data_IF_376275426862
#
_entry.id   IF_376275426862
#
_cell.length_a   1.000
_cell.length_b   1.000
_cell.length_c   1.000
_cell.angle_alpha   90.00
_cell.angle_beta   90.00
_cell.angle_gamma   90.00
#
_symmetry.space_group_name_H-M   'P 1'
#
loop_
_entity.id
_entity.type
_entity.pdbx_description
1 polymer ?
#
# COMPACT_ATOMS: atom_id res chain seq x y z
N UNK A 1 -14.74 -16.52 -10.46
CA UNK A 1 -15.06 -16.03 -9.03
C UNK A 1 -13.90 -15.65 -8.66
N UNK A 2 -12.65 -16.49 -8.98
CA UNK A 2 -11.02 -16.49 -8.47
C UNK A 2 -10.01 -15.49 -9.29
N UNK A 3 -10.33 -14.39 -10.39
CA UNK A 3 -9.59 -13.54 -10.96
C UNK A 3 -9.55 -12.94 -9.99
N UNK A 4 -10.39 -11.56 -9.62
CA UNK A 4 -10.10 -10.73 -7.95
C UNK A 4 -9.10 -10.85 -7.36
N UNK A 5 -9.44 -12.02 -6.36
CA UNK A 5 -8.31 -12.55 -5.17
C UNK A 5 -7.28 -12.67 -5.37
N UNK A 6 -7.06 -13.79 -6.65
CA UNK A 6 -5.70 -13.82 -6.57
C UNK A 6 -4.85 -13.06 -7.59
N UNK A 7 -5.30 -11.90 -8.38
CA UNK A 7 -4.93 -10.75 -8.63
C UNK A 7 -4.83 -10.06 -7.16
N UNK A 8 -4.85 -9.97 -6.44
CA UNK A 8 -4.81 -9.32 -4.79
C UNK A 8 -3.62 -9.59 -4.54
N UNK A 9 -3.68 -11.17 -3.99
CA UNK A 9 -2.47 -11.97 -3.59
C UNK A 9 -1.15 -11.27 -4.23
N UNK A 10 -1.11 -11.72 -5.75
CA UNK A 10 -0.21 -11.22 -6.54
C UNK A 10 0.08 -9.76 -6.40
N UNK A 11 -0.63 -8.78 -6.26
CA UNK A 11 -0.02 -7.32 -5.76
C UNK A 11 0.37 -7.36 -4.48
N UNK A 12 -0.38 -8.01 -3.75
CA UNK A 12 0.98 -8.14 -2.64
C UNK A 12 2.13 -8.44 -2.28
N UNK A 13 2.26 -9.93 -3.13
CA UNK A 13 3.65 -10.12 -3.34
C UNK A 13 4.66 -9.05 -4.12
N UNK A 14 4.12 -8.38 -5.02
CA UNK A 14 5.12 -7.20 -5.87
C UNK A 14 5.07 -6.43 -5.00
N UNK A 15 4.20 -5.84 -3.87
CA UNK A 15 4.18 -5.07 -2.77
C UNK A 15 5.32 -5.22 -1.84
N UNK A 16 5.38 -6.40 -1.47
CA UNK A 16 6.55 -7.33 -0.43
C UNK A 16 7.98 -6.79 -1.21
N UNK A 17 7.89 -7.43 -2.33
CA UNK A 17 9.42 -7.18 -3.01
C UNK A 17 9.53 -5.64 -3.22
N UNK A 18 9.09 -4.80 -3.45
CA UNK A 18 8.81 -3.53 -3.43
C UNK A 18 9.44 -3.05 -1.83
N UNK A 19 8.90 -3.07 -0.84
CA UNK A 19 9.36 -2.83 0.56
C UNK A 19 10.57 -3.12 0.94
N UNK A 20 11.00 -4.94 0.18
CA UNK A 20 12.07 -5.15 0.60
C UNK A 20 13.17 -4.37 0.24
N UNK A 21 13.01 -4.41 -1.61
CA UNK A 21 14.03 -3.80 -2.37
C UNK A 21 14.36 -2.25 -1.70
N UNK A 22 13.17 -1.75 -1.52
CA UNK A 22 13.56 -0.14 -0.78
C UNK A 22 13.81 0.20 0.19
N UNK A 23 13.78 -0.84 1.23
CA UNK A 23 14.40 -0.74 2.51
C UNK A 23 16.09 -0.74 2.04
N UNK A 24 16.54 -1.99 1.37
CA UNK A 24 17.97 -1.96 1.19
C UNK A 24 18.58 -0.90 0.45
N UNK A 25 18.18 -0.41 -0.87
CA UNK A 25 18.18 1.18 -1.50
C UNK A 25 18.07 2.33 -0.33
N UNK A 26 17.32 1.95 0.27
CA UNK A 26 17.16 3.36 1.12
C UNK A 26 17.86 3.20 2.65
N UNK A 27 18.35 1.90 2.83
CA UNK A 27 19.53 1.88 4.18
C UNK A 27 21.00 2.33 3.19
N UNK A 28 21.25 2.51 2.16
CA UNK A 28 22.46 2.82 1.32
C UNK A 28 22.08 4.61 1.36
N UNK A 29 21.14 5.12 1.66
CA UNK A 29 21.56 6.71 1.32
C UNK A 29 20.69 7.24 0.28
N UNK A 30 19.87 6.39 -0.34
CA UNK A 30 18.73 6.94 -1.16
C UNK A 30 18.02 7.74 -0.77
N UNK A 31 17.76 8.66 -1.61
CA UNK A 31 16.67 9.48 -1.18
C UNK A 31 15.08 9.57 -1.46
N UNK A 32 14.24 9.09 -0.37
CA UNK A 32 13.24 8.62 -0.66
C UNK A 32 12.01 9.13 -1.73
N UNK A 33 12.43 10.51 -2.02
CA UNK A 33 11.60 11.31 -2.76
C UNK A 33 11.86 11.76 -4.06
N UNK A 34 13.39 11.26 -4.28
CA UNK A 34 14.05 10.56 -5.27
C UNK A 34 13.37 9.53 -5.89
N UNK A 35 13.64 8.15 -5.00
CA UNK A 35 12.81 6.87 -5.40
C UNK A 35 11.70 7.08 -5.95
N UNK A 36 10.36 7.74 -5.52
CA UNK A 36 9.29 8.25 -5.89
C UNK A 36 9.08 8.21 -7.22
N UNK A 37 10.27 9.59 -7.05
CA UNK A 37 10.08 10.23 -8.65
C UNK A 37 10.48 9.90 -9.75
N UNK A 38 11.49 8.78 -9.80
CA UNK A 38 12.45 7.99 -10.50
C UNK A 38 11.20 6.83 -11.11
N UNK A 39 10.48 6.04 -9.92
CA UNK A 39 9.48 5.37 -9.99
C UNK A 39 7.99 6.09 -10.82
N UNK A 40 7.99 7.21 -10.44
CA UNK A 40 6.50 7.29 -10.69
C UNK A 40 6.80 7.68 -12.57
N UNK A 41 8.18 8.26 -12.67
CA UNK A 41 8.38 8.65 -14.30
C UNK A 41 8.51 7.29 -15.32
N UNK A 42 9.50 6.27 -14.46
CA UNK A 42 9.02 5.38 -15.17
C UNK A 42 8.11 4.34 -15.56
N UNK A 43 7.22 4.27 -14.09
CA UNK A 43 5.95 3.53 -14.02
C UNK A 43 5.00 4.48 -15.32
N UNK A 44 4.92 5.79 -15.67
CA UNK A 44 4.39 6.51 -16.51
C UNK A 44 4.55 6.20 -17.74
N UNK A 45 5.85 6.01 -18.37
CA UNK A 45 6.92 5.68 -19.33
C UNK A 45 5.87 4.11 -19.55
N UNK A 46 5.88 3.16 -18.51
CA UNK A 46 6.00 1.93 -19.00
C UNK A 46 3.92 2.07 -18.87
N UNK A 47 3.21 2.54 -18.27
CA UNK A 47 1.59 2.51 -18.93
C UNK A 47 1.38 3.04 -19.89
N UNK A 48 2.18 4.37 -20.08
CA UNK A 48 1.91 5.26 -21.14
C UNK A 48 1.26 4.32 -23.03
N UNK A 49 2.08 3.62 -23.32
CA UNK A 49 1.89 2.67 -24.47
C UNK A 49 0.81 2.40 -24.21
N UNK A 50 0.40 1.51 -23.58
CA UNK A 50 -0.64 0.71 -22.98
C UNK A 50 -2.22 1.40 -23.28
N UNK A 51 -2.07 2.70 -22.32
CA UNK A 51 -3.13 3.82 -23.12
C UNK A 51 -2.99 3.91 -24.06
N UNK A 52 -2.23 4.45 -25.28
CA UNK A 52 -2.14 4.48 -26.40
C UNK A 52 -2.73 3.39 -27.46
N UNK A 53 -2.44 2.02 -26.98
CA UNK A 53 -2.94 0.80 -27.55
C UNK A 53 -4.35 0.85 -27.30
N UNK A 54 -4.73 0.70 -26.14
CA UNK A 54 -6.11 0.16 -25.74
C UNK A 54 -7.02 1.11 -25.75
N UNK A 55 -6.51 2.58 -25.24
CA UNK A 55 -7.25 3.53 -24.55
C UNK A 55 -7.42 4.79 -25.64
N UNK A 56 -7.47 4.22 -27.52
CA UNK A 56 -6.57 5.23 -28.26
C UNK A 56 -7.84 6.14 -28.58
N UNK A 57 -7.32 7.71 -28.48
CA UNK A 57 -8.42 9.02 -28.22
C UNK A 57 -9.12 9.16 -26.91
N UNK A 58 -8.89 8.81 -26.02
CA UNK A 58 -10.09 8.70 -25.12
C UNK A 58 -9.23 9.81 -23.87
N UNK A 59 -7.97 10.43 -24.12
CA UNK A 59 -7.12 11.52 -23.75
C UNK A 59 -8.20 12.61 -24.06
N UNK A 60 -8.87 11.98 -25.12
CA UNK A 60 -9.76 13.81 -25.42
C UNK A 60 -11.08 13.90 -24.67
N UNK A 61 -11.52 12.83 -24.12
CA UNK A 61 -12.23 13.38 -22.82
C UNK A 61 -12.16 13.42 -21.79
N UNK A 62 -10.83 13.75 -21.58
CA UNK A 62 -10.53 14.54 -20.17
C UNK A 62 -10.42 15.88 -20.41
N UNK A 63 -11.62 16.11 -19.25
CA UNK A 63 -12.30 16.93 -19.28
C UNK A 63 -11.27 17.96 -17.83
N UNK A 64 -11.38 19.29 -17.74
CA UNK A 64 -10.91 19.46 -16.31
C UNK A 64 -11.50 19.10 -14.81
N UNK A 65 -12.93 18.44 -14.92
CA UNK A 65 -13.44 18.17 -13.87
C UNK A 65 -12.51 16.48 -13.26
N UNK A 66 -12.61 15.88 -14.96
CA UNK A 66 -11.77 14.75 -14.67
C UNK A 66 -10.51 14.84 -13.84
N UNK A 67 -9.74 16.13 -14.38
CA UNK A 67 -7.98 16.09 -14.34
C UNK A 67 -8.06 16.80 -13.11
N UNK A 68 -9.29 17.64 -12.16
CA UNK A 68 -9.11 17.68 -11.13
C UNK A 68 -9.68 16.69 -9.84
N UNK A 69 -10.46 15.54 -10.20
CA UNK A 69 -10.31 14.42 -9.95
C UNK A 69 -9.38 13.32 -9.65
N UNK A 70 -8.46 13.61 -10.77
CA UNK A 70 -7.43 12.35 -10.90
C UNK A 70 -6.10 13.44 -9.89
N UNK A 71 -5.96 14.77 -9.80
CA UNK A 71 -5.15 15.55 -9.16
C UNK A 71 -5.45 15.54 -7.46
N UNK A 72 -6.52 15.22 -7.57
CA UNK A 72 -7.15 15.08 -6.14
C UNK A 72 -6.60 13.14 -5.36
N UNK A 73 -7.03 12.63 -6.31
CA UNK A 73 -6.78 11.16 -6.38
C UNK A 73 -5.05 10.83 -5.68
N UNK A 74 -4.51 11.63 -6.60
CA UNK A 74 -2.83 11.68 -6.92
C UNK A 74 -2.06 12.08 -6.03
N UNK A 75 -2.61 13.46 -5.14
CA UNK A 75 -2.24 14.02 -3.89
C UNK A 75 -2.78 13.67 -2.64
N UNK A 76 -4.03 12.94 -2.61
CA UNK A 76 -4.08 11.99 -1.33
C UNK A 76 -3.80 10.87 -1.36
N UNK A 77 -3.39 9.83 -2.88
CA UNK A 77 -3.18 8.13 -2.89
C UNK A 77 -1.45 8.22 -2.89
N UNK A 78 -1.04 9.44 -3.36
CA UNK A 78 1.25 9.24 -3.34
C UNK A 78 1.72 10.83 -2.38
N UNK A 79 1.15 11.83 -3.02
CA UNK A 79 1.75 12.70 -2.09
C UNK A 79 1.73 12.89 -0.94
N UNK A 80 0.79 13.01 -0.17
CA UNK A 80 0.28 13.39 1.36
C UNK A 80 0.67 11.90 1.89
N UNK A 81 0.62 10.89 1.80
CA UNK A 81 0.92 9.78 2.47
C UNK A 81 2.02 9.56 2.51
N UNK A 82 3.06 10.06 1.63
CA UNK A 82 4.49 9.56 1.54
C UNK A 82 5.21 10.80 2.39
N UNK A 83 4.87 11.99 2.31
CA UNK A 83 5.18 12.89 3.35
C UNK A 83 4.72 12.74 4.61
N UNK A 84 3.78 12.41 4.95
CA UNK A 84 3.05 12.37 6.26
C UNK A 84 4.10 10.83 7.02
N UNK A 85 4.53 10.17 6.41
CA UNK A 85 4.91 8.88 6.30
C UNK A 85 6.51 9.30 6.51
N UNK A 86 6.91 10.02 5.58
CA UNK A 86 8.48 9.95 5.87
C UNK A 86 8.85 10.69 7.19
N UNK A 87 8.04 12.19 7.00
CA UNK A 87 8.68 12.79 8.74
C UNK A 87 7.38 11.71 9.95
N UNK A 88 6.52 11.31 9.52
CA UNK A 88 6.55 9.96 10.86
C UNK A 88 7.29 8.91 11.65
N UNK A 89 7.96 8.55 10.12
CA UNK A 89 9.15 8.13 10.27
C UNK A 89 10.23 8.35 11.11
N UNK A 90 10.58 9.27 11.02
CA UNK A 90 11.39 10.66 11.49
C UNK A 90 11.85 10.82 12.74
N UNK A 91 9.92 10.68 12.86
CA UNK A 91 10.05 10.84 14.77
C UNK A 91 9.41 9.71 15.38
N UNK A 92 9.69 8.34 14.45
CA UNK A 92 9.26 7.13 15.60
C UNK A 92 10.12 6.05 14.73
N UNK A 93 9.98 4.64 15.09
CA UNK A 93 10.44 3.64 14.36
C UNK A 93 9.71 2.92 13.33
N UNK A 94 10.33 2.08 12.52
CA UNK A 94 10.10 1.60 11.35
C UNK A 94 8.61 0.66 11.95
N UNK A 95 9.11 -0.19 12.77
CA UNK A 95 8.06 -1.33 13.66
C UNK A 95 7.11 -0.31 13.86
N UNK A 96 6.85 0.61 14.64
CA UNK A 96 5.88 1.26 14.93
C UNK A 96 4.93 1.94 13.98
N UNK A 97 5.90 2.40 12.77
CA UNK A 97 5.15 3.00 11.47
C UNK A 97 4.34 1.62 11.06
N UNK A 98 4.81 0.54 10.89
CA UNK A 98 3.71 -1.10 10.00
C UNK A 98 2.44 -0.78 11.28
N UNK A 99 2.51 -0.94 12.49
CA UNK A 99 1.46 -0.97 13.27
C UNK A 99 0.22 0.10 12.48
N UNK A 100 0.36 1.12 12.05
CA UNK A 100 -0.47 2.58 11.09
C UNK A 100 -0.75 1.54 9.96
N UNK A 101 -0.20 1.54 9.45
CA UNK A 101 -0.54 0.71 7.62
C UNK A 101 -1.15 -0.29 7.86
N UNK A 102 -1.38 -1.47 8.90
CA UNK A 102 -2.36 -2.67 9.02
C UNK A 102 -3.79 -1.83 9.34
N UNK A 103 -3.78 -0.76 10.07
CA UNK A 103 -5.49 0.12 10.54
C UNK A 103 -5.89 0.35 8.73
N UNK A 104 -5.43 0.65 8.01
CA UNK A 104 -5.63 0.96 6.72
C UNK A 104 -6.52 0.04 5.99
N UNK A 105 -7.04 -0.76 6.20
CA UNK A 105 -8.30 -1.60 5.82
C UNK A 105 -9.59 -1.68 6.51
N UNK A 106 -9.38 -1.24 8.29
CA UNK A 106 -10.35 -0.87 8.79
C UNK A 106 -10.93 0.71 8.37
N UNK A 107 -10.03 1.34 8.31
CA UNK A 107 -10.12 3.08 7.84
C UNK A 107 -11.11 2.99 6.33
N UNK A 108 -10.41 2.54 5.69
CA UNK A 108 -11.53 2.10 4.46
C UNK A 108 -12.28 1.72 3.98
N UNK A 109 -12.79 0.59 5.11
CA UNK A 109 -14.10 -0.08 5.39
C UNK A 109 -15.26 0.96 5.99
N UNK A 110 -14.46 1.70 7.19
CA UNK A 110 -15.83 2.88 7.29
C UNK A 110 -15.97 3.39 6.66
N UNK A 111 -14.79 4.39 5.99
CA UNK A 111 -14.91 5.27 4.80
C UNK A 111 -15.85 4.80 3.60
N UNK A 112 -15.82 3.84 2.63
CA UNK A 112 -16.56 3.09 1.79
C UNK A 112 -18.33 3.01 2.55
N UNK A 113 -18.60 2.61 3.95
CA UNK A 113 -19.88 2.57 4.62
C UNK A 113 -20.29 3.53 4.88
N UNK A 114 -19.45 4.65 5.13
CA UNK A 114 -19.91 6.35 5.43
C UNK A 114 -20.11 6.69 3.73
N UNK A 115 -19.10 6.59 3.27
CA UNK A 115 -19.58 6.92 1.89
C UNK A 115 -20.85 5.74 0.87
N UNK A 116 -21.51 5.46 1.31
CA UNK A 116 -22.34 4.43 1.31
C UNK A 116 -22.33 3.38 -0.20
N UNK A 117 -20.50 3.78 -0.67
CA UNK A 117 -19.57 2.63 -1.52
C UNK A 117 -19.87 1.24 -1.26
N UNK A 118 -20.22 1.00 0.02
CA UNK A 118 -20.37 -0.86 0.48
C UNK A 118 -21.68 -0.72 1.02
N UNK A 119 -22.32 -1.46 1.14
CA UNK A 119 -23.94 -1.87 1.85
C UNK A 119 -23.49 -2.76 3.07
N UNK A 120 -23.37 -2.12 3.99
CA UNK A 120 -23.51 -2.42 5.16
C UNK A 120 -24.80 -2.61 6.05
N UNK A 121 -25.63 -4.12 6.22
CA UNK A 121 -26.28 -4.26 6.87
C UNK A 121 -25.69 -5.16 7.87
N UNK A 122 -25.75 -4.32 8.89
CA UNK A 122 -25.76 -4.83 10.41
C UNK A 122 -26.01 -5.99 10.52
N UNK A 123 -27.72 -5.82 10.87
CA UNK A 123 -28.52 -7.05 10.92
C UNK A 123 -28.51 -7.85 9.85
N UNK A 124 -27.63 -8.34 8.90
CA UNK A 124 -27.77 -9.52 8.58
C UNK A 124 -26.20 -10.43 8.62
N UNK A 125 -26.26 -11.76 8.04
CA UNK A 125 -25.36 -12.65 8.62
C UNK A 125 -24.03 -12.01 7.85
N UNK A 126 -24.42 -11.45 6.18
CA UNK A 126 -23.37 -11.05 5.64
C UNK A 126 -23.19 -9.73 6.00
N UNK A 127 -23.70 -9.41 6.66
CA UNK A 127 -22.97 -7.51 7.44
C UNK A 127 -22.20 -7.59 8.00
N UNK A 128 -22.28 -8.74 9.29
CA UNK A 128 -21.59 -8.97 10.38
C UNK A 128 -19.93 -10.00 9.89
N UNK A 129 -20.29 -10.89 9.15
CA UNK A 129 -18.92 -11.43 8.77
C UNK A 129 -17.94 -10.69 8.02
N UNK A 130 -18.39 -9.51 7.36
CA UNK A 130 -17.33 -8.44 6.91
C UNK A 130 -16.51 -8.01 8.10
N UNK A 131 -17.66 -7.60 9.10
CA UNK A 131 -16.66 -6.76 10.21
C UNK A 131 -16.23 -7.63 10.96
N UNK A 132 -16.36 -8.90 11.56
CA UNK A 132 -15.82 -9.67 12.06
C UNK A 132 -14.04 -10.08 10.99
N UNK A 133 -14.63 -10.01 9.82
CA UNK A 133 -13.53 -10.31 8.69
C UNK A 133 -12.20 -9.68 8.47
N UNK A 134 -12.83 -8.18 8.81
CA UNK A 134 -11.56 -6.60 9.08
C UNK A 134 -11.35 -6.97 10.47
N UNK A 135 -12.18 -6.85 11.30
CA UNK A 135 -11.38 -6.94 12.98
C UNK A 135 -10.29 -8.03 13.10
N UNK A 136 -10.33 -9.43 12.67
CA UNK A 136 -9.87 -10.46 12.58
C UNK A 136 -8.39 -10.08 12.34
N UNK A 137 -8.40 -9.44 10.17
CA UNK A 137 -7.50 -9.34 9.83
C UNK A 137 -6.60 -8.03 10.50
N UNK A 138 -6.93 -7.08 10.98
CA UNK A 138 -6.41 -6.16 11.57
C UNK A 138 -6.28 -6.84 13.11
N UNK A 139 -6.62 -7.25 13.81
CA UNK A 139 -6.03 -8.20 14.95
C UNK A 139 -4.88 -9.06 14.46
N UNK A 140 -5.23 -9.81 13.76
CA UNK A 140 -3.82 -10.73 13.39
C UNK A 140 -2.55 -9.74 12.95
N UNK A 141 -2.59 -8.63 12.21
CA UNK A 141 -0.89 -7.78 12.42
C UNK A 141 -0.59 -7.44 13.45
N UNK A 142 -1.64 -6.52 14.30
CA UNK A 142 -1.55 -6.18 15.51
C UNK A 142 -1.01 -7.76 16.38
N UNK A 143 -1.62 -8.78 16.35
CA UNK A 143 -0.58 -9.60 16.85
C UNK A 143 0.69 -9.71 16.12
N UNK A 144 1.26 -9.96 15.03
CA UNK A 144 2.67 -10.32 14.45
C UNK A 144 3.59 -9.11 14.96
N UNK A 145 2.99 -7.50 14.79
CA UNK A 145 3.84 -6.84 15.24
C UNK A 145 3.91 -6.67 16.39
N UNK A 146 2.94 -6.81 17.59
CA UNK A 146 3.39 -6.56 19.31
C UNK A 146 3.37 -7.72 20.11
N UNK A 147 3.17 -8.84 19.43
CA UNK A 147 3.36 -10.36 20.41
C UNK A 147 4.33 -11.14 19.78
N UNK A 148 5.16 -11.48 20.45
CA UNK A 148 6.66 -11.73 19.58
C UNK A 148 6.38 -13.34 20.14
N UNK A 149 6.45 -13.73 21.39
CA UNK A 149 6.23 -14.93 21.67
C UNK A 149 7.54 -16.03 21.91
N UNK A 150 7.50 -17.39 22.03
CA UNK A 150 8.39 -17.83 22.01
C UNK A 150 9.12 -17.96 20.20
N UNK A 151 10.63 -18.06 20.22
CA UNK A 151 11.05 -18.10 18.69
C UNK A 151 11.38 -18.93 18.73
N UNK A 152 11.05 -19.59 17.47
CA UNK A 152 11.09 -21.02 16.62
C UNK A 152 12.46 -20.94 16.10
N UNK A 153 13.42 -22.07 16.02
CA UNK A 153 14.23 -21.97 15.28
C UNK A 153 14.01 -23.31 13.86
N UNK A 154 13.52 -22.14 13.21
CA UNK A 154 13.02 -23.53 11.82
C UNK A 154 14.37 -22.87 11.32
N UNK A 155 15.15 -22.63 11.13
CA UNK A 155 16.57 -22.40 10.34
C UNK A 155 17.31 -21.98 10.91
N UNK A 156 18.41 -22.43 10.78
CA UNK A 156 19.96 -22.67 11.90
C UNK A 156 20.90 -21.29 11.23
N UNK A 157 20.66 -20.29 11.26
CA UNK A 157 21.23 -19.12 11.27
C UNK A 157 21.42 -17.85 12.49
N UNK A 158 21.97 -17.78 13.41
CA UNK A 158 22.11 -17.03 14.12
C UNK A 158 23.02 -15.48 13.72
N UNK A 159 22.23 -14.80 13.05
CA UNK A 159 22.32 -13.42 12.57
C UNK A 159 21.92 -12.45 13.84
N UNK A 160 22.87 -11.68 14.28
CA UNK A 160 22.37 -10.74 15.36
C UNK A 160 22.07 -9.71 14.99
N UNK A 161 20.62 -9.71 15.14
CA UNK A 161 19.55 -8.36 15.07
C UNK A 161 20.35 -6.94 15.49
N UNK A 162 21.16 -6.33 15.44
CA UNK A 162 21.42 -5.15 15.26
C UNK A 162 20.15 -4.34 15.73
N UNK A 163 19.81 -4.22 16.71
CA UNK A 163 18.35 -3.42 17.09
C UNK A 163 19.05 -1.81 17.45
N UNK A 164 18.84 -1.18 16.09
CA UNK A 164 18.90 0.50 16.17
C UNK A 164 17.76 0.94 16.87
N UNK A 165 17.96 1.00 17.98
CA UNK A 165 16.90 1.92 18.96
C UNK A 165 18.02 3.26 19.26
N UNK A 166 17.55 4.28 18.30
CA UNK A 166 18.01 5.49 18.19
C UNK A 166 16.81 5.93 19.99
N UNK A 167 17.17 6.14 20.94
CA UNK A 167 16.69 6.77 21.94
C UNK A 167 16.21 8.34 21.11
N UNK A 168 14.50 8.40 20.65
CA UNK A 168 13.44 8.98 20.43
C UNK A 168 13.20 9.76 21.69
N UNK A 169 13.14 11.23 21.77
CA UNK A 169 12.78 11.92 22.79
C UNK A 169 11.18 11.96 23.27
N UNK A 170 10.28 11.69 24.19
CA UNK A 170 9.11 11.30 24.17
C UNK A 170 8.73 12.25 23.37
N UNK A 171 8.63 13.60 23.14
CA UNK A 171 7.57 14.84 22.75
C UNK A 171 8.03 14.87 21.21
N UNK A 172 8.49 13.95 20.10
CA UNK A 172 9.10 14.27 18.91
C UNK A 172 7.89 12.49 18.16
N UNK A 173 7.69 11.41 19.64
CA UNK A 173 7.18 10.45 19.77
C UNK A 173 5.51 10.96 19.39
N UNK A 174 4.44 11.62 19.93
CA UNK A 174 3.55 12.16 19.77
C UNK A 174 3.07 12.62 18.54
N UNK A 175 3.95 13.68 17.87
CA UNK A 175 3.92 14.18 16.63
C UNK A 175 4.24 13.11 15.43
N UNK A 176 5.19 12.25 15.92
CA UNK A 176 5.44 11.16 14.65
C UNK A 176 4.08 10.21 14.40
N UNK A 177 3.49 9.64 15.81
CA UNK A 177 1.83 9.33 16.04
C UNK A 177 1.22 9.89 14.99
N UNK A 178 0.88 11.18 15.51
CA UNK A 178 -0.35 12.00 14.58
C UNK A 178 0.00 11.83 12.93
N UNK A 179 1.21 11.98 12.48
CA UNK A 179 1.58 12.33 10.85
C UNK A 179 1.30 10.36 10.33
N UNK A 180 2.34 9.69 11.29
CA UNK A 180 1.17 8.16 10.77
C UNK A 180 0.71 7.79 10.71
N UNK A 181 -0.65 8.08 11.62
CA UNK A 181 -2.49 8.13 11.29
C UNK A 181 -2.65 8.69 10.35
N UNK A 182 -2.54 9.99 10.12
CA UNK A 182 -2.60 11.08 9.09
C UNK A 182 -2.21 10.37 7.80
N UNK A 183 -1.25 9.90 7.75
CA UNK A 183 -0.58 8.62 6.59
C UNK A 183 -1.56 8.11 6.15
N UNK A 184 -1.94 7.18 6.98
CA UNK A 184 -2.46 5.91 6.98
C UNK A 184 -4.22 6.26 6.41
N UNK A 185 -4.18 7.56 7.20
CA UNK A 185 -6.05 8.03 6.93
C UNK A 185 -6.22 8.21 4.83
N UNK A 186 -4.99 9.24 4.74
CA UNK A 186 -5.14 9.70 3.86
C UNK A 186 -4.54 8.46 2.63
N UNK A 187 -3.97 7.67 3.11
CA UNK A 187 -4.22 5.75 2.51
C UNK A 187 -4.89 5.30 2.02
N UNK A 188 -5.69 5.01 3.13
CA UNK A 188 -7.03 4.50 2.94
C UNK A 188 -8.13 5.30 2.28
N UNK A 189 -8.04 6.47 2.11
CA UNK A 189 -9.20 7.52 1.71
C UNK A 189 -8.85 7.61 0.01
N UNK A 190 -7.77 6.97 -0.69
CA UNK A 190 -7.27 6.97 -2.20
C UNK A 190 -8.03 5.78 -2.47
N UNK A 191 -8.62 5.03 -1.77
CA UNK A 191 -9.27 3.74 -2.34
C UNK A 191 -10.93 4.13 -2.53
N UNK A 192 -11.54 4.69 -1.61
CA UNK A 192 -13.06 5.56 -2.18
C UNK A 192 -12.94 6.50 -3.12
N UNK A 193 -11.89 7.27 -3.40
CA UNK A 193 -11.42 8.70 -4.40
C UNK A 193 -11.66 7.55 -5.77
N UNK A 194 -10.57 6.70 -5.78
CA UNK A 194 -10.28 5.92 -6.93
C UNK A 194 -11.46 5.28 -7.50
N UNK A 195 -12.11 4.68 -6.45
CA UNK A 195 -13.89 4.63 -7.30
C UNK A 195 -14.60 5.53 -7.85
N UNK A 196 -14.53 6.80 -6.88
CA UNK A 196 -15.12 7.79 -7.79
C UNK A 196 -14.89 8.24 -8.95
N UNK A 197 -13.12 8.14 -9.10
CA UNK A 197 -12.63 8.85 -10.16
C UNK A 197 -13.02 7.58 -11.36
N UNK A 198 -12.78 5.75 -11.11
CA UNK A 198 -13.45 5.41 -12.00
C UNK A 198 -15.09 5.17 -12.54
N UNK A 199 -15.35 6.45 -11.85
CA UNK A 199 -16.98 6.23 -12.13
C UNK A 199 -16.93 7.36 -13.35
N UNK A 200 -15.95 8.33 -13.02
CA UNK A 200 -16.34 9.82 -13.68
C UNK A 200 -15.93 9.68 -14.80
N UNK A 201 -14.21 8.35 -15.06
CA UNK A 201 -13.37 8.17 -16.32
C UNK A 201 -12.91 7.26 -16.37
N UNK A 202 -14.07 6.13 -17.08
CA UNK A 202 -14.13 4.63 -16.56
C UNK A 202 -12.45 4.04 -17.56
N UNK A 203 -11.83 4.74 -18.27
CA UNK A 203 -10.78 4.33 -18.86
C UNK A 203 -9.72 4.31 -18.09
N UNK A 204 -9.29 2.97 -17.54
CA UNK A 204 -8.10 2.70 -16.46
C UNK A 204 -6.50 3.02 -16.65
N UNK A 205 -6.24 2.81 -18.13
CA UNK A 205 -4.85 3.39 -18.70
C UNK A 205 -4.26 4.53 -18.29
N UNK A 206 -5.58 5.41 -19.25
CA UNK A 206 -5.18 7.05 -19.33
C UNK A 206 -5.55 7.35 -17.55
N UNK A 207 -6.40 6.92 -16.68
CA UNK A 207 -6.49 7.06 -15.31
C UNK A 207 -5.37 7.19 -14.65
N UNK A 208 -4.52 5.67 -14.68
CA UNK A 208 -3.59 5.43 -14.05
C UNK A 208 -2.13 6.24 -14.85
N UNK A 209 -1.91 6.43 -15.49
CA UNK A 209 -0.97 7.24 -16.49
C UNK A 209 -0.82 8.35 -15.69
N UNK A 210 -1.90 9.25 -15.72
CA UNK A 210 -2.11 10.67 -15.35
C UNK A 210 -2.37 10.67 -13.61
N UNK A 211 -2.69 9.49 -12.78
CA UNK A 211 -2.11 9.48 -11.81
C UNK A 211 -0.62 9.48 -10.99
N UNK A 212 0.01 8.63 -11.90
CA UNK A 212 1.04 8.40 -11.81
C UNK A 212 2.00 9.24 -12.35
N UNK A 213 1.49 10.24 -12.88
CA UNK A 213 2.31 11.70 -13.73
C UNK A 213 1.88 12.23 -12.60
N UNK A 214 1.29 12.47 -12.16
CA UNK A 214 0.66 14.15 -10.94
C UNK A 214 1.17 14.03 -10.04
N UNK A 215 1.14 12.22 -9.78
CA UNK A 215 1.36 11.99 -8.14
C UNK A 215 3.46 11.72 -8.25
N UNK A 216 3.87 11.45 -9.55
CA UNK A 216 5.22 12.01 -9.27
C UNK A 216 6.03 13.43 -9.40
N UNK A 217 5.17 14.29 -10.41
CA UNK A 217 5.34 15.56 -10.34
C UNK A 217 5.56 16.26 -9.14
N UNK A 218 3.91 16.00 -8.28
CA UNK A 218 3.97 16.12 -6.84
C UNK A 218 4.82 16.25 -5.72
N UNK A 219 5.11 14.39 -5.63
CA UNK A 219 6.51 14.43 -5.46
C UNK A 219 8.16 14.72 -5.03
N UNK A 220 8.02 15.15 -6.36
CA UNK A 220 9.03 15.42 -7.34
C UNK A 220 9.50 16.89 -6.54
N UNK A 221 8.27 17.63 -6.86
CA UNK A 221 8.14 19.00 -6.40
C UNK A 221 8.05 19.08 -5.02
N UNK A 222 7.95 18.33 -3.74
CA UNK A 222 7.86 18.38 -2.23
C UNK A 222 9.12 18.47 -2.25
N UNK A 223 9.92 16.83 -2.46
CA UNK A 223 11.37 16.57 -2.73
C UNK A 223 12.73 17.64 -2.84
N UNK A 224 12.06 18.45 -3.99
CA UNK A 224 13.03 19.64 -4.38
C UNK A 224 13.03 20.47 -3.43
N UNK A 225 11.63 20.91 -2.92
CA UNK A 225 11.74 21.98 -1.56
C UNK A 225 12.21 21.51 -0.57
N UNK A 226 12.11 19.91 -0.18
CA UNK A 226 12.74 19.15 1.02
C UNK A 226 14.18 19.78 1.00
N UNK A 227 14.90 18.78 -0.06
CA UNK A 227 16.47 18.85 -0.64
C UNK A 227 16.74 19.66 -1.88
N UNK A 228 17.49 20.75 -1.94
CA UNK A 228 18.14 21.02 -3.14
C UNK A 228 18.84 20.38 -3.52
N UNK A 229 20.04 19.85 -2.91
CA UNK A 229 21.12 18.93 -3.12
C UNK A 229 21.19 18.34 -4.81
N UNK A 230 21.63 18.64 -5.38
CA UNK A 230 21.76 18.11 -6.72
C UNK A 230 22.42 15.96 -6.34
N UNK A 231 23.18 16.14 -5.16
CA UNK A 231 23.91 14.81 -4.82
C UNK A 231 22.65 13.92 -4.12
N UNK A 232 22.03 14.52 -3.65
CA UNK A 232 20.79 13.80 -3.26
C UNK A 232 20.13 12.90 -4.23
N UNK A 233 20.22 13.36 -5.29
CA UNK A 233 18.67 13.34 -6.63
C UNK A 233 19.42 12.35 -7.85
N UNK A 234 21.34 11.98 -7.41
CA UNK A 234 22.02 10.71 -8.37
C UNK A 234 21.30 9.81 -8.18
N UNK A 235 21.01 9.03 -9.78
CA UNK A 235 20.84 7.78 -9.79
C UNK A 235 21.86 6.73 -9.86
N UNK A 236 22.47 5.68 -9.11
CA UNK A 236 23.35 4.78 -9.35
C UNK A 236 23.13 3.65 -10.08
N UNK A 237 24.06 3.20 -11.12
CA UNK A 237 23.64 1.93 -11.96
C UNK A 237 23.78 1.05 -11.42
N UNK A 238 23.50 0.80 -10.33
CA UNK A 238 23.58 -0.44 -9.07
C UNK A 238 22.19 -1.28 -9.16
N UNK A 239 22.64 -1.49 -7.89
CA UNK A 239 20.79 -2.01 -7.10
C UNK A 239 19.79 -0.82 -7.53
N UNK A 240 20.24 0.05 -7.17
CA UNK A 240 19.22 1.41 -7.76
C UNK A 240 18.12 1.23 -8.46
N UNK A 241 19.05 1.38 -9.33
CA UNK A 241 18.42 1.22 -10.95
C UNK A 241 17.52 0.30 -10.91
N UNK A 242 17.97 -1.35 -10.60
CA UNK A 242 17.05 -2.77 -10.96
C UNK A 242 15.86 -2.35 -9.69
N UNK A 243 16.01 -2.03 -8.35
CA UNK A 243 14.95 -0.99 -7.81
C UNK A 243 13.76 -0.18 -8.58
N UNK A 244 14.24 0.57 -8.91
CA UNK A 244 13.46 1.54 -9.74
C UNK A 244 12.31 0.65 -11.26
N UNK A 245 13.32 0.43 -11.45
CA UNK A 245 12.92 -0.72 -12.72
C UNK A 245 11.73 -1.81 -12.20
N UNK A 246 11.82 -2.24 -11.63
CA UNK A 246 11.13 -3.17 -10.33
C UNK A 246 9.70 -2.88 -10.07
N UNK A 247 10.29 -1.44 -9.72
CA UNK A 247 8.81 -0.29 -8.76
C UNK A 247 8.28 0.09 -9.37
N UNK A 248 8.79 0.91 -10.58
CA UNK A 248 7.92 0.99 -12.00
C UNK A 248 7.39 0.56 -12.51
N UNK A 249 7.63 -0.68 -12.84
CA UNK A 249 7.03 -1.35 -13.67
C UNK A 249 5.93 -2.70 -12.86
N UNK A 250 6.47 -3.06 -11.89
CA UNK A 250 5.51 -4.13 -11.12
C UNK A 250 5.01 -3.44 -9.94
N UNK A 251 5.35 -2.49 -9.73
CA UNK A 251 4.69 -2.12 -8.11
C UNK A 251 4.11 -0.50 -8.83
N UNK A 252 4.55 -0.26 -9.75
CA UNK A 252 3.26 0.35 -10.43
C UNK A 252 2.93 0.78 -11.04
N UNK A 253 3.29 0.12 -12.55
CA UNK A 253 1.73 -0.35 -13.44
C UNK A 253 1.16 -1.43 -13.71
N UNK A 254 1.45 -2.65 -12.75
CA UNK A 254 1.00 -3.67 -12.89
C UNK A 254 0.11 -3.29 -11.42
N UNK A 255 0.64 -3.24 -10.62
CA UNK A 255 -0.06 -2.58 -9.43
C UNK A 255 -1.13 -1.87 -9.42
N UNK A 256 -1.42 -0.96 -9.90
CA UNK A 256 -1.93 0.46 -9.87
C UNK A 256 -3.42 -0.14 -10.82
N UNK A 257 -3.05 -0.83 -12.10
CA UNK A 257 -3.96 -1.40 -13.04
C UNK A 257 -4.69 -2.43 -12.56
N UNK A 258 -4.23 -3.31 -11.37
CA UNK A 258 -4.97 -4.69 -10.79
C UNK A 258 -5.62 -3.81 -9.87
N UNK A 259 -5.06 -2.65 -8.72
CA UNK A 259 -5.69 -2.07 -7.75
C UNK A 259 -7.39 -1.55 -8.13
N UNK A 260 -6.87 -0.58 -9.46
CA UNK A 260 -8.09 0.27 -10.04
C UNK A 260 -9.11 -0.75 -10.31
N UNK A 261 -8.92 -1.87 -11.30
CA UNK A 261 -9.47 -2.78 -11.86
C UNK A 261 -10.29 -3.66 -10.77
N UNK A 262 -10.12 -3.94 -9.33
CA UNK A 262 -10.42 -4.30 -8.26
C UNK A 262 -11.47 -3.72 -7.68
N UNK A 263 -10.41 -2.19 -7.37
CA UNK A 263 -11.57 -1.42 -7.08
C UNK A 263 -13.38 -1.17 -7.97
N UNK A 264 -13.03 -1.15 -9.10
CA UNK A 264 -13.92 -1.20 -9.85
C UNK A 264 -14.94 -2.06 -9.97
N UNK A 265 -14.71 -3.25 -9.98
CA UNK A 265 -15.60 -4.92 -10.15
C UNK A 265 -15.85 -4.93 -8.50
N UNK A 266 -15.14 -4.83 -7.10
CA UNK A 266 -15.48 -5.45 -5.80
C UNK A 266 -15.40 -4.37 -5.07
N UNK A 267 -15.51 -3.25 -5.17
CA UNK A 267 -15.55 -1.58 -4.18
C UNK A 267 -14.02 -1.72 -3.85
N UNK A 268 -14.14 -0.13 -2.89
CA UNK A 268 -12.72 0.07 -2.41
C UNK A 268 -12.52 -0.49 -1.15
N UNK A 269 -13.36 -1.56 -0.45
CA UNK A 269 -12.69 -1.81 0.94
C UNK A 269 -11.84 -3.43 0.28
N UNK A 270 -12.35 -3.81 -1.05
CA UNK A 270 -11.84 -5.20 -1.10
C UNK A 270 -10.40 -5.39 -1.70
N UNK A 271 -9.83 -4.62 -1.74
CA UNK A 271 -8.27 -4.60 -2.57
C UNK A 271 -7.53 -4.56 -1.16
N UNK A 272 -8.04 -3.73 -0.12
CA UNK A 272 -7.29 -3.16 1.14
C UNK A 272 -7.36 -4.28 2.16
N UNK A 273 -8.59 -5.37 2.27
CA UNK A 273 -8.49 -6.53 2.80
C UNK A 273 -7.08 -7.21 2.89
N UNK A 274 -6.83 -7.12 1.68
CA UNK A 274 -5.22 -7.99 1.16
C UNK A 274 -3.69 -7.36 1.53
N UNK A 275 -4.08 -5.98 2.57
CA UNK A 275 -2.49 -5.89 2.50
C UNK A 275 -2.00 -6.59 3.87
N UNK A 276 -3.01 -6.90 4.89
CA UNK A 276 -2.27 -7.54 5.88
C UNK A 276 -1.70 -8.62 5.79
N UNK A 277 -1.86 -9.39 4.25
CA UNK A 277 -0.81 -10.25 3.36
C UNK A 277 0.55 -9.80 3.59
N UNK A 278 0.74 -8.57 3.30
CA UNK A 278 2.18 -7.93 3.19
C UNK A 278 3.06 -8.19 4.30
N UNK A 279 2.38 -8.15 5.70
CA UNK A 279 3.17 -8.68 6.95
C UNK A 279 3.51 -9.65 6.94
N UNK A 280 2.50 -10.98 6.11
CA UNK A 280 2.50 -11.99 6.95
C UNK A 280 4.12 -12.48 5.85
N UNK A 281 3.92 -12.08 4.64
CA UNK A 281 4.83 -12.21 3.28
C UNK A 281 6.15 -11.62 3.64
N UNK A 282 6.01 -10.37 4.84
CA UNK A 282 7.74 -9.89 4.66
C UNK A 282 7.80 -10.59 5.73
N UNK A 283 7.29 -10.83 6.76
CA UNK A 283 7.73 -11.76 7.80
C UNK A 283 8.37 -13.45 7.40
N UNK A 284 8.34 -14.06 6.08
CA UNK A 284 8.81 -15.03 5.42
C UNK A 284 9.44 -15.04 4.64
N UNK A 285 10.10 -13.60 4.16
CA UNK A 285 10.86 -13.39 3.31
C UNK A 285 11.78 -12.90 4.54
N UNK A 286 11.41 -12.14 5.13
CA UNK A 286 12.92 -11.95 6.18
C UNK A 286 13.23 -13.08 7.03
N UNK A 287 12.71 -13.91 7.30
CA UNK A 287 13.21 -15.37 7.97
C UNK A 287 14.35 -15.89 6.58
N UNK A 288 13.57 -16.14 5.07
CA UNK A 288 14.54 -17.07 4.32
C UNK A 288 15.91 -16.58 3.82
N UNK A 289 15.51 -14.87 3.55
CA UNK A 289 16.60 -14.34 3.51
C UNK A 289 17.61 -13.16 4.25
N UNK A 290 17.06 -12.82 4.96
CA UNK A 290 17.36 -12.25 6.57
C UNK A 290 17.58 -13.10 7.28
N UNK A 291 17.50 -14.15 8.04
CA UNK A 291 17.76 -15.34 8.85
C UNK A 291 16.58 -14.62 10.08
N UNK A 292 15.83 -14.13 10.04
CA UNK A 292 15.19 -13.83 11.05
C UNK A 292 14.61 -14.82 11.09
N UNK A 293 14.32 -14.71 13.28
CA UNK A 293 13.39 -15.76 13.79
C UNK A 293 12.33 -15.88 13.80
N UNK A 294 11.67 -16.91 13.40
CA UNK A 294 10.01 -16.82 13.45
C UNK A 294 9.47 -16.77 14.67
N UNK A 295 8.77 -16.03 14.80
CA UNK A 295 8.10 -16.29 16.18
C UNK A 295 6.49 -16.85 16.98
N UNK A 296 6.20 -17.92 18.01
CA UNK A 296 4.80 -17.80 17.48
C UNK A 296 3.74 -17.15 17.54
N UNK A 297 3.86 -15.69 17.80
CA UNK A 297 3.15 -14.53 17.74
C UNK A 297 2.62 -14.38 16.18
N UNK A 298 4.06 -14.43 14.95
CA UNK A 298 3.75 -13.99 14.12
C UNK A 298 3.10 -15.43 13.21
N UNK A 299 3.56 -16.25 13.96
CA UNK A 299 2.60 -17.43 13.57
C UNK A 299 1.47 -17.70 13.43
N UNK A 300 0.79 -17.33 15.08
CA UNK A 300 -0.65 -16.80 14.89
C UNK A 300 -1.20 -15.78 14.34
N UNK A 301 -0.62 -14.69 14.32
CA UNK A 301 -1.04 -13.75 13.86
C UNK A 301 -1.49 -14.03 12.03
N UNK A 302 -0.63 -14.68 11.52
CA UNK A 302 -0.33 -14.69 9.97
C UNK A 302 -1.88 -15.87 9.83
N UNK A 303 -2.08 -16.85 10.38
CA UNK A 303 -3.15 -17.56 10.73
C UNK A 303 -4.38 -16.96 10.98
N UNK A 304 -4.39 -15.90 11.59
CA UNK A 304 -5.71 -14.81 11.86
C UNK A 304 -5.76 -14.12 10.81
N UNK A 305 -5.08 -13.41 10.23
CA UNK A 305 -4.84 -12.87 9.07
C UNK A 305 -5.21 -13.75 7.75
N UNK A 306 -5.39 -14.84 7.77
CA UNK A 306 -5.54 -15.44 6.67
C UNK A 306 -7.19 -15.53 6.70
N UNK A 307 -7.58 -16.46 8.23
CA UNK A 307 -9.01 -16.60 8.58
C UNK A 307 -9.70 -15.24 8.16
N UNK A 308 -9.19 -14.17 8.97
CA UNK A 308 -9.74 -13.38 8.25
C UNK A 308 -10.30 -12.49 7.37
N UNK A 309 -9.51 -12.78 6.52
CA UNK A 309 -9.52 -12.43 5.04
C UNK A 309 -10.03 -13.61 4.44
N UNK A 310 -10.21 -14.84 4.95
CA UNK A 310 -11.68 -15.71 4.36
C UNK A 310 -12.40 -15.04 4.78
N UNK A 311 -12.84 -15.04 5.80
CA UNK A 311 -14.39 -14.40 6.57
C UNK A 311 -15.13 -13.37 6.02
N UNK A 312 -13.99 -12.50 5.47
CA UNK A 312 -14.45 -11.68 4.89
C UNK A 312 -14.67 -11.79 3.88
N UNK A 313 -13.88 -12.17 2.82
CA UNK A 313 -14.20 -12.96 1.53
C UNK A 313 -15.62 -13.12 1.28
N UNK A 314 -15.94 -14.61 2.15
CA UNK A 314 -16.72 -15.20 2.14
C UNK A 314 -18.35 -14.30 2.56
N UNK A 315 -18.69 -12.72 3.30
CA UNK A 315 -19.43 -12.03 3.93
C UNK A 315 -19.77 -11.66 1.95
N UNK A 316 -18.83 -10.93 1.48
CA UNK A 316 -18.61 -10.57 0.49
C UNK A 316 -19.16 -11.58 -0.25
N UNK A 317 -18.94 -12.63 -0.47
CA UNK A 317 -19.46 -13.56 -2.23
C UNK A 317 -20.60 -13.47 -2.15
N UNK A 318 -21.39 -13.62 -0.55
CA UNK A 318 -22.88 -13.84 -0.36
C UNK A 318 -23.47 -12.57 -0.94
N UNK A 319 -23.26 -11.48 -0.94
CA UNK A 319 -23.89 -9.82 -1.29
C UNK A 319 -23.99 -10.05 -3.41
N UNK A 320 -22.80 -10.68 -3.72
CA UNK A 320 -22.92 -10.74 -4.57
C UNK A 320 -24.23 -12.18 -5.48
N UNK A 321 -25.68 -11.34 -6.44
CA UNK A 321 -26.30 -11.96 -6.71
C UNK A 321 -25.76 -13.35 -7.45
N UNK A 322 -26.17 -14.43 -7.19
CA UNK A 322 -25.63 -15.58 -8.47
C UNK A 322 -26.10 -15.25 -9.59
N UNK A 323 -25.48 -14.89 -10.33
CA UNK A 323 -25.46 -14.76 -11.86
C UNK A 323 -25.66 -16.57 -12.40
#
# INVERSE_FOLDING_TARGET
>A
MWKPPAAMVLVQLIITGLIMLSKVVISRGMFIFALHAYRSAFGTMCILPFAMFYERGKWKELNWRTLGWICLNSCIGYAMPTCLNYYGLRDTTPSYAAIFLNIIPLITFILSTVLRMEKLQFRTATGSLKVVGVLLAVGGTMLVSLYKGKVLHLWGSSLRHQRYEQPHTAKHHVRGTILLLGSSFTFASWYPIQSMVNKVYPHKYWSSTATCFLGGLQTTLIGIILRRDRNTWKLGWDLQLLTIVYTAVLATAVRYNLESWAVAKRGPAFPTMFIPLITVFTTVLDSIFLGAAITVGSLLGAVTVIAGLYVFLWGKSKELPTK
#
